data_IF_043243387648
#
_entry.id   IF_043243387648
#
_cell.length_a   1.000
_cell.length_b   1.000
_cell.length_c   1.000
_cell.angle_alpha   90.00
_cell.angle_beta   90.00
_cell.angle_gamma   90.00
#
_symmetry.space_group_name_H-M   'P 1'
#
loop_
_entity.id
_entity.type
_entity.pdbx_description
1 polymer ?
#
# COMPACT_ATOMS: atom_id res chain seq x y z
N UNK A 1 12.30 -14.36 -38.91
CA UNK A 1 11.05 -14.51 -38.41
C UNK A 1 10.70 -16.47 -37.63
N UNK A 2 10.33 -16.64 -36.65
CA UNK A 2 9.28 -15.85 -36.24
C UNK A 2 9.10 -16.51 -34.62
N UNK A 3 9.89 -15.94 -33.50
CA UNK A 3 9.80 -16.57 -32.22
C UNK A 3 8.79 -16.30 -31.29
N UNK A 4 7.69 -17.11 -31.01
CA UNK A 4 6.77 -17.24 -30.43
C UNK A 4 7.07 -17.03 -28.63
N UNK A 5 6.70 -15.53 -28.25
CA UNK A 5 7.06 -15.67 -27.11
C UNK A 5 5.64 -15.97 -26.19
N UNK A 6 5.68 -17.25 -25.39
CA UNK A 6 4.60 -17.66 -24.69
C UNK A 6 4.16 -16.72 -23.70
N UNK A 7 3.39 -16.03 -23.41
CA UNK A 7 2.85 -15.34 -22.63
C UNK A 7 2.59 -15.82 -21.14
N UNK A 8 3.54 -16.02 -20.48
CA UNK A 8 3.80 -16.32 -19.50
C UNK A 8 2.49 -15.57 -18.44
N UNK A 9 1.48 -16.07 -18.38
CA UNK A 9 0.12 -15.47 -17.63
C UNK A 9 0.37 -15.57 -15.94
N UNK A 10 1.03 -15.23 -15.34
CA UNK A 10 1.80 -14.77 -14.00
C UNK A 10 0.54 -14.69 -13.91
N UNK A 11 -0.31 -15.00 -12.81
CA UNK A 11 -2.03 -15.29 -12.57
C UNK A 11 -0.51 -14.90 -10.64
N UNK A 12 -0.49 -13.65 -10.33
CA UNK A 12 -0.23 -13.21 -8.93
C UNK A 12 -1.64 -13.51 -8.08
N UNK A 13 -1.15 -14.87 -7.45
CA UNK A 13 -2.29 -14.80 -6.25
C UNK A 13 -2.45 -14.42 -5.11
N UNK A 14 -2.60 -13.00 -5.13
CA UNK A 14 -2.05 -12.29 -3.64
C UNK A 14 -2.69 -10.94 -4.00
N UNK A 15 -3.72 -10.67 -4.92
CA UNK A 15 -4.25 -9.03 -5.11
C UNK A 15 -5.78 -9.12 -4.53
N UNK A 16 -6.65 -10.37 -4.72
CA UNK A 16 -7.65 -9.93 -4.61
C UNK A 16 -8.25 -9.99 -3.45
N UNK A 17 -7.81 -10.24 -2.56
CA UNK A 17 -8.44 -10.59 -0.98
C UNK A 17 -7.85 -9.55 -0.08
N UNK A 18 -7.29 -8.84 -0.25
CA UNK A 18 -6.55 -7.65 0.86
C UNK A 18 -7.61 -6.31 1.03
N UNK A 19 -8.33 -6.05 -0.29
CA UNK A 19 -8.79 -5.07 -0.65
C UNK A 19 -10.10 -4.97 0.28
N UNK A 20 -10.78 -5.88 1.38
CA UNK A 20 -11.77 -5.38 1.74
C UNK A 20 -11.37 -5.90 3.96
N UNK A 21 -10.46 -5.90 4.14
CA UNK A 21 -10.26 -5.78 5.73
C UNK A 21 -10.64 -4.18 6.09
N UNK A 22 -11.73 -4.06 6.53
CA UNK A 22 -11.93 -3.07 7.76
C UNK A 22 -11.19 -3.16 8.65
N UNK A 23 -9.76 -2.58 9.03
CA UNK A 23 -8.72 -2.67 9.76
C UNK A 23 -8.90 -1.07 10.66
N UNK A 24 -9.23 -1.47 12.02
CA UNK A 24 -9.36 -0.47 13.06
C UNK A 24 -8.64 0.27 12.55
N UNK A 25 -8.61 1.99 12.98
CA UNK A 25 -7.75 2.62 12.93
C UNK A 25 -7.21 3.06 13.50
N UNK A 26 -6.61 2.52 14.68
CA UNK A 26 -6.13 2.34 15.69
C UNK A 26 -4.51 1.03 15.15
N UNK A 27 -5.09 -0.13 14.64
CA UNK A 27 -3.92 -0.87 14.28
C UNK A 27 -3.36 -0.54 12.57
N UNK A 28 -3.99 0.18 12.05
CA UNK A 28 -3.78 1.01 10.75
C UNK A 28 -2.60 1.93 11.60
N UNK A 29 -3.00 2.67 12.41
CA UNK A 29 -1.17 3.52 13.17
C UNK A 29 -0.48 3.14 13.68
N UNK A 30 -0.70 1.84 14.17
CA UNK A 30 0.59 0.73 15.00
C UNK A 30 1.18 0.51 13.72
N UNK A 31 0.15 -0.24 12.60
CA UNK A 31 1.17 -1.14 11.22
C UNK A 31 1.88 0.16 10.70
N UNK A 32 1.08 1.29 10.27
CA UNK A 32 2.36 2.51 9.65
C UNK A 32 3.28 2.76 10.06
N UNK A 33 3.09 2.76 11.88
CA UNK A 33 4.33 2.96 12.73
C UNK A 33 5.40 1.87 12.43
N UNK A 34 5.37 1.10 12.30
CA UNK A 34 6.16 -0.25 12.29
C UNK A 34 6.68 -0.29 10.87
N UNK A 35 6.06 0.27 9.88
CA UNK A 35 6.68 -0.09 8.02
C UNK A 35 7.46 1.48 8.28
N UNK A 36 7.74 2.45 9.24
CA UNK A 36 8.12 3.35 8.88
C UNK A 36 9.36 3.20 9.71
N UNK A 37 9.17 2.14 10.93
CA UNK A 37 10.51 2.03 11.70
C UNK A 37 11.46 1.30 10.78
N UNK A 38 10.73 -0.08 10.09
CA UNK A 38 11.59 -0.96 8.93
C UNK A 38 12.52 -0.19 8.31
N UNK A 39 11.82 1.00 7.80
CA UNK A 39 12.67 1.22 6.38
C UNK A 39 13.85 2.02 7.02
N UNK A 40 14.08 2.26 8.20
CA UNK A 40 15.51 2.59 8.73
C UNK A 40 16.15 1.35 8.49
N UNK A 41 15.65 0.32 8.81
CA UNK A 41 16.82 -0.56 8.10
C UNK A 41 16.95 -1.63 7.01
N UNK A 42 16.10 -0.78 6.43
CA UNK A 42 16.31 -1.42 4.76
C UNK A 42 17.08 -0.24 3.56
N UNK A 43 18.08 -1.37 2.46
CA UNK A 43 19.33 -0.61 2.07
C UNK A 43 18.25 0.05 1.02
N UNK A 44 18.68 1.66 0.35
CA UNK A 44 18.00 2.00 -0.26
C UNK A 44 18.47 1.88 -1.63
N UNK A 45 17.12 1.46 -1.82
CA UNK A 45 16.91 0.57 -3.78
C UNK A 45 16.80 -0.34 -3.74
N UNK A 46 16.70 -1.55 -2.79
CA UNK A 46 15.92 -2.77 -2.46
C UNK A 46 15.08 -3.19 -3.01
N UNK A 47 14.36 -4.05 -2.90
CA UNK A 47 13.08 -4.50 -3.17
C UNK A 47 12.49 -4.87 -2.47
N UNK A 48 12.96 -4.81 -0.83
CA UNK A 48 12.12 -5.47 0.24
C UNK A 48 11.75 -3.45 0.54
N UNK A 49 12.74 -2.22 0.13
CA UNK A 49 12.57 -1.23 0.62
C UNK A 49 11.41 -0.49 -0.26
N UNK A 50 11.46 -1.01 -1.85
CA UNK A 50 10.29 -0.78 -2.73
C UNK A 50 8.83 -1.22 -1.89
N UNK A 51 8.75 -2.41 -1.81
CA UNK A 51 7.37 -3.07 -0.90
C UNK A 51 7.44 -2.52 0.16
N UNK A 52 8.15 -1.61 0.94
CA UNK A 52 7.29 -1.47 2.47
C UNK A 52 7.05 0.18 2.16
N UNK A 53 8.08 0.96 1.21
CA UNK A 53 7.42 1.49 1.00
C UNK A 53 5.79 2.23 0.48
N UNK A 54 5.63 0.91 -0.66
CA UNK A 54 4.50 0.83 -0.91
C UNK A 54 3.08 0.65 -0.56
N UNK A 55 3.03 -0.57 0.60
CA UNK A 55 2.38 -0.72 1.91
C UNK A 55 2.18 0.19 2.56
N UNK A 56 3.36 1.34 3.16
CA UNK A 56 2.90 2.47 3.56
C UNK A 56 2.23 3.48 3.36
N UNK A 57 2.35 3.54 1.90
CA UNK A 57 1.26 4.79 1.19
C UNK A 57 -0.01 3.69 0.95
N UNK A 58 0.08 2.83 0.82
CA UNK A 58 -1.13 1.98 1.00
C UNK A 58 -2.02 2.32 2.32
N UNK A 59 -1.04 1.96 3.13
CA UNK A 59 -1.76 2.23 4.88
C UNK A 59 -2.26 3.25 5.08
N UNK A 60 -1.59 4.18 4.68
CA UNK A 60 -1.65 5.77 5.09
C UNK A 60 -3.50 6.26 4.39
N UNK A 61 -3.42 5.60 2.89
CA UNK A 61 -4.35 5.77 1.93
C UNK A 61 -5.70 5.37 2.54
N UNK A 62 -5.76 4.31 3.27
CA UNK A 62 -6.75 3.30 3.72
C UNK A 62 -7.16 4.12 5.59
N UNK A 63 -6.01 4.81 6.33
CA UNK A 63 -6.09 5.48 7.88
C UNK A 63 -7.24 6.76 7.26
N UNK A 64 -6.60 7.31 6.05
CA UNK A 64 -7.17 8.79 5.47
C UNK A 64 -8.88 8.56 5.35
N UNK A 65 -9.06 7.34 4.41
CA UNK A 65 -10.17 6.89 4.31
C UNK A 65 -11.40 6.59 5.78
N UNK A 66 -11.03 6.22 6.47
CA UNK A 66 -11.25 5.69 7.61
C UNK A 66 -11.68 7.02 8.78
N UNK A 67 -10.14 7.91 8.72
CA UNK A 67 -10.40 9.09 9.81
C UNK A 67 -10.30 10.13 8.67
N UNK A 68 -11.75 10.75 8.87
CA UNK A 68 -11.85 11.97 7.51
C UNK A 68 -11.21 13.21 9.07
N UNK A 69 -9.73 13.44 8.63
CA UNK A 69 -9.14 14.62 9.32
C UNK A 69 -9.92 15.87 8.84
N UNK A 70 -10.28 16.47 9.37
CA UNK A 70 -11.90 17.40 9.12
C UNK A 70 -11.33 18.28 7.51
N UNK A 71 -12.49 18.23 6.58
CA UNK A 71 -12.88 19.37 6.26
C UNK A 71 -11.71 19.89 5.30
N UNK A 72 -11.69 18.78 3.79
CA UNK A 72 -11.24 19.78 2.94
C UNK A 72 -13.08 20.02 2.29
N UNK A 73 -13.49 21.62 3.04
CA UNK A 73 -14.81 22.62 2.65
C UNK A 73 -14.53 22.48 0.85
N UNK A 74 -15.78 21.75 0.57
CA UNK A 74 -16.26 22.17 -1.16
C UNK A 74 -16.31 23.54 -1.31
N UNK A 75 -14.92 23.86 -1.48
CA UNK A 75 -15.29 24.95 -2.73
C UNK A 75 -16.50 24.61 -3.59
N UNK A 76 -17.12 25.09 -3.28
CA UNK A 76 -18.20 25.47 -4.53
C UNK A 76 -17.77 26.85 -4.68
N UNK A 77 -17.19 26.90 -6.04
CA UNK A 77 -17.63 27.87 -7.04
C UNK A 77 -16.38 28.04 -8.08
#
# INVERSE_FOLDING_TARGET
MQRRKERLTIKSPGDDDQTRQRHDPQELKIYIKQLSKALKFLPLGSRAYYAVTGELLRANTQLKALVPTGSAMKGEH
#
